data_IF_555698874673
#
_entry.id   IF_555698874673
#
_cell.length_a   1.000
_cell.length_b   1.000
_cell.length_c   1.000
_cell.angle_alpha   90.00
_cell.angle_beta   90.00
_cell.angle_gamma   90.00
#
_symmetry.space_group_name_H-M   'P 1'
#
loop_
_entity.id
_entity.type
_entity.pdbx_description
1 polymer ?
#
# COMPACT_ATOMS: atom_id res chain seq x y z
N UNK A 1 9.97 2.66 -18.25
CA UNK A 1 10.02 3.82 -17.23
C UNK A 1 9.44 3.20 -16.08
N UNK A 2 9.63 4.17 -14.41
CA UNK A 2 8.66 3.59 -13.58
C UNK A 2 7.85 4.77 -13.10
N UNK A 3 6.83 4.96 -12.68
CA UNK A 3 5.71 5.56 -12.50
C UNK A 3 5.79 5.96 -10.97
N UNK A 4 6.05 5.40 -10.27
CA UNK A 4 6.02 5.03 -8.71
C UNK A 4 7.58 5.29 -8.51
N UNK A 5 8.40 4.64 -8.87
CA UNK A 5 9.96 5.09 -8.79
C UNK A 5 10.53 4.29 -8.22
N UNK A 6 10.12 2.63 -7.34
CA UNK A 6 9.92 1.74 -6.95
C UNK A 6 10.82 0.60 -7.32
N UNK A 7 11.83 -0.37 -6.92
CA UNK A 7 12.71 -1.31 -6.99
C UNK A 7 11.95 -2.52 -6.59
N UNK A 8 11.94 -3.22 -7.59
CA UNK A 8 11.41 -4.91 -7.02
C UNK A 8 12.55 -6.02 -6.18
N UNK A 9 12.44 -6.21 -5.38
CA UNK A 9 12.93 -8.00 -4.83
C UNK A 9 12.98 -8.90 -5.99
N UNK A 10 14.36 -9.41 -6.73
CA UNK A 10 15.34 -9.03 -6.13
C UNK A 10 16.40 -8.24 -6.92
N UNK A 11 15.77 -7.14 -7.25
CA UNK A 11 17.06 -5.89 -7.37
C UNK A 11 17.89 -5.59 -6.25
N UNK A 12 18.93 -5.05 -6.86
CA UNK A 12 19.69 -4.47 -5.81
C UNK A 12 18.93 -3.14 -5.03
N UNK A 13 19.02 -2.61 -4.00
CA UNK A 13 18.48 -1.57 -3.03
C UNK A 13 16.76 -1.61 -3.41
N UNK A 14 15.93 -3.18 -3.70
CA UNK A 14 14.86 -2.70 -3.70
C UNK A 14 14.23 -2.63 -2.55
N UNK A 15 12.81 -1.78 -2.51
CA UNK A 15 12.01 -0.90 -1.62
C UNK A 15 10.49 -1.67 -1.66
N UNK A 16 10.18 -2.80 -2.71
CA UNK A 16 9.33 -3.22 -3.24
C UNK A 16 9.36 -4.93 -3.43
N UNK A 17 8.70 -5.52 -2.10
CA UNK A 17 8.64 -7.03 -2.35
C UNK A 17 7.09 -7.78 -2.23
N UNK A 18 7.30 -8.82 -2.99
CA UNK A 18 6.16 -9.87 -2.98
C UNK A 18 6.24 -10.58 -1.28
N UNK A 19 4.97 -11.19 -1.09
CA UNK A 19 4.35 -11.87 -0.73
C UNK A 19 5.62 -11.83 1.07
N UNK A 20 5.21 -11.03 1.56
CA UNK A 20 5.63 -11.11 2.82
C UNK A 20 4.74 -11.59 3.79
N UNK A 21 5.78 -12.54 4.76
CA UNK A 21 5.48 -13.43 5.86
C UNK A 21 5.33 -11.99 7.14
N UNK A 22 4.02 -12.32 7.85
CA UNK A 22 3.85 -12.59 8.94
C UNK A 22 4.77 -13.20 9.85
N UNK A 23 5.84 -12.63 11.03
CA UNK A 23 6.01 -13.14 11.78
C UNK A 23 5.52 -14.07 13.06
N UNK A 24 4.30 -13.79 13.40
CA UNK A 24 3.49 -14.05 14.34
C UNK A 24 2.39 -15.57 13.90
N UNK A 25 1.69 -15.12 12.39
CA UNK A 25 0.97 -16.15 12.04
C UNK A 25 1.86 -16.75 10.42
N UNK A 26 0.93 -18.00 10.28
CA UNK A 26 1.31 -17.92 8.70
C UNK A 26 0.31 -17.21 7.52
N UNK A 27 0.04 -16.23 8.14
CA UNK A 27 -0.35 -15.09 6.94
C UNK A 27 0.45 -14.07 6.14
N UNK A 28 0.38 -13.85 4.55
CA UNK A 28 1.41 -13.23 4.19
C UNK A 28 0.30 -11.74 3.73
N UNK A 29 1.34 -10.55 3.41
CA UNK A 29 0.73 -9.96 2.65
C UNK A 29 0.94 -10.09 1.31
N UNK A 30 0.23 -9.79 -0.22
CA UNK A 30 0.54 -9.74 -1.29
C UNK A 30 1.68 -9.04 -1.61
N UNK A 31 1.77 -8.05 -1.07
CA UNK A 31 3.52 -6.95 -1.57
C UNK A 31 3.15 -6.16 0.00
N UNK A 32 4.29 -5.30 -0.07
CA UNK A 32 5.49 -4.69 0.99
C UNK A 32 6.08 -3.40 0.61
N UNK A 33 5.69 -2.40 0.84
CA UNK A 33 6.70 -1.11 0.77
C UNK A 33 7.65 -1.19 1.93
N UNK A 34 9.30 -1.08 1.55
CA UNK A 34 10.15 -1.41 2.67
C UNK A 34 10.79 -0.35 2.94
N UNK A 35 11.00 0.43 4.15
CA UNK A 35 12.26 1.65 4.79
C UNK A 35 13.30 0.79 5.33
N UNK A 36 14.35 0.56 4.48
CA UNK A 36 15.15 -0.29 4.86
C UNK A 36 14.90 -1.70 5.84
N UNK A 37 14.79 -2.63 6.55
CA UNK A 37 15.00 -3.69 6.84
C UNK A 37 13.17 -3.68 6.90
N UNK A 38 12.53 -2.40 6.93
CA UNK A 38 10.79 -2.61 7.68
C UNK A 38 9.97 -2.02 6.57
N UNK A 39 8.74 -3.07 7.01
CA UNK A 39 7.84 -2.50 6.40
C UNK A 39 7.03 -1.32 6.39
N UNK A 40 7.26 -0.24 5.72
CA UNK A 40 6.74 0.80 5.83
C UNK A 40 5.03 0.27 5.59
N UNK A 41 4.57 -0.14 4.27
CA UNK A 41 3.22 -0.21 3.35
C UNK A 41 3.04 -1.48 3.54
N UNK A 42 2.06 -1.93 3.63
CA UNK A 42 1.57 -3.57 3.13
C UNK A 42 0.62 -3.07 2.32
N UNK A 43 0.69 -4.27 0.95
CA UNK A 43 -0.31 -4.12 -0.17
C UNK A 43 -0.76 -5.50 -0.43
N UNK A 44 -2.22 -5.29 -0.35
CA UNK A 44 -3.02 -6.55 -0.02
C UNK A 44 -3.97 -6.43 -1.68
N UNK A 45 -4.19 -7.54 -2.40
CA UNK A 45 -4.39 -7.43 -3.72
C UNK A 45 -5.81 -8.35 -3.43
N UNK A 46 -6.77 -8.16 -4.57
CA UNK A 46 -7.67 -9.15 -4.66
C UNK A 46 -8.45 -8.79 -6.68
N UNK A 47 -8.61 -10.04 -7.24
CA UNK A 47 -9.50 -10.03 -8.09
C UNK A 47 -10.68 -8.86 -8.32
N UNK A 48 -10.60 -7.92 -9.88
CA UNK A 48 -11.80 -7.44 -10.10
C UNK A 48 -13.33 -7.70 -9.85
N UNK A 49 -13.53 -9.64 -9.48
CA UNK A 49 -14.52 -9.84 -9.37
C UNK A 49 -15.12 -9.47 -7.58
N UNK A 50 -14.14 -8.84 -6.96
CA UNK A 50 -14.03 -8.48 -5.50
C UNK A 50 -14.76 -7.35 -5.36
N UNK A 51 -15.83 -7.04 -4.72
CA UNK A 51 -16.84 -5.52 -4.75
C UNK A 51 -16.84 -4.85 -3.14
N UNK A 52 -15.99 -5.78 -2.71
CA UNK A 52 -16.48 -5.91 -1.00
C UNK A 52 -14.64 -5.51 -0.69
N UNK A 53 -14.39 -4.51 -0.46
CA UNK A 53 -13.40 -4.21 -0.41
C UNK A 53 -12.83 -4.67 1.41
N UNK A 54 -13.79 -4.20 1.62
CA UNK A 54 -14.11 -4.05 3.61
C UNK A 54 -13.51 -5.33 4.44
N UNK A 55 -13.73 -6.67 3.11
CA UNK A 55 -13.11 -7.63 4.05
C UNK A 55 -11.84 -8.00 4.06
N UNK A 56 -11.21 -7.13 2.73
CA UNK A 56 -9.62 -7.08 2.52
C UNK A 56 -9.12 -6.13 3.28
N UNK A 57 -9.95 -5.14 3.45
CA UNK A 57 -8.60 -3.89 4.86
C UNK A 57 -9.01 -5.07 6.59
N UNK A 58 -9.68 -5.79 6.83
CA UNK A 58 -9.42 -6.63 8.13
C UNK A 58 -8.20 -7.72 7.81
N UNK A 59 -8.07 -7.93 6.69
CA UNK A 59 -6.85 -8.80 6.04
C UNK A 59 -5.14 -8.06 6.19
N UNK A 60 -5.23 -6.87 5.44
CA UNK A 60 -4.32 -5.94 5.43
C UNK A 60 -3.76 -5.28 7.08
N UNK A 61 -4.78 -4.77 7.68
CA UNK A 61 -4.79 -4.31 9.33
C UNK A 61 -4.33 -5.55 9.94
N UNK A 62 -4.84 -6.52 10.15
CA UNK A 62 -4.44 -7.56 10.94
C UNK A 62 -2.74 -7.56 10.59
N UNK A 63 -1.61 -6.90 9.22
CA UNK A 63 -0.62 -7.09 9.19
C UNK A 63 -0.24 -6.23 10.18
N UNK A 64 -0.89 -4.92 9.83
CA UNK A 64 -0.47 -3.54 10.47
C UNK A 64 -0.07 -3.88 11.98
N UNK A 65 -1.27 -4.14 12.49
CA UNK A 65 -0.98 -4.85 14.04
C UNK A 65 -0.14 -5.45 14.49
N UNK A 66 0.89 -6.17 13.77
CA UNK A 66 1.71 -6.68 14.14
C UNK A 66 3.36 -6.06 14.05
N UNK A 67 3.34 -5.52 13.10
CA UNK A 67 4.35 -4.26 12.70
C UNK A 67 4.39 -3.12 12.75
N UNK A 68 4.67 -2.56 14.09
CA UNK A 68 4.51 -1.04 14.50
C UNK A 68 5.17 -0.07 13.78
N UNK A 69 5.71 -0.37 12.52
CA UNK A 69 6.54 1.09 11.75
C UNK A 69 5.43 0.81 10.56
N UNK A 70 4.36 0.15 10.33
CA UNK A 70 3.96 -0.19 9.12
C UNK A 70 2.72 1.26 9.24
N UNK A 71 2.95 2.17 9.03
CA UNK A 71 1.99 2.88 8.81
C UNK A 71 0.97 3.68 7.55
N UNK A 72 1.13 2.75 6.93
CA UNK A 72 0.09 3.07 5.24
C UNK A 72 -0.29 1.49 5.13
N UNK A 73 -1.47 1.62 4.85
CA UNK A 73 -2.71 0.02 4.04
C UNK A 73 -2.69 0.36 2.78
N UNK A 74 -2.49 -0.49 1.67
CA UNK A 74 -2.82 -0.09 0.29
C UNK A 74 -3.58 -1.58 -0.15
N UNK A 75 -4.80 -0.97 -0.48
CA UNK A 75 -5.58 -2.47 -0.67
C UNK A 75 -6.22 -1.93 -2.15
N UNK A 76 -6.64 -3.05 -3.12
CA UNK A 76 -7.26 -3.14 -4.17
C UNK A 76 -7.33 -4.24 -5.17
N UNK A 77 -8.65 -3.94 -6.02
CA UNK A 77 -9.26 -4.67 -7.15
C UNK A 77 -8.78 -4.79 -7.95
N UNK A 78 -7.84 -3.55 -8.31
CA UNK A 78 -7.56 -3.10 -9.77
C UNK A 78 -8.46 -2.18 -10.14
N UNK A 79 -9.60 -2.43 -10.39
CA UNK A 79 -10.26 -1.15 -11.01
C UNK A 79 -10.43 -0.17 -9.80
N UNK A 80 -10.41 -0.28 -8.40
CA UNK A 80 -10.50 0.53 -7.05
C UNK A 80 -9.05 0.28 -6.23
N UNK A 81 -8.49 1.15 -5.88
CA UNK A 81 -7.12 1.65 -4.85
C UNK A 81 -8.05 2.44 -3.69
N UNK A 82 -7.53 2.10 -2.06
CA UNK A 82 -8.02 2.29 -1.40
C UNK A 82 -6.34 2.37 -0.59
N UNK A 83 -6.14 3.97 -0.27
CA UNK A 83 -4.85 4.67 0.47
C UNK A 83 -5.04 4.90 2.16
N UNK A 84 -5.01 4.00 2.93
CA UNK A 84 -5.15 4.34 4.26
C UNK A 84 -3.66 4.65 4.96
N UNK A 85 -4.04 6.03 6.12
CA UNK A 85 -2.56 6.05 6.57
C UNK A 85 -2.98 6.09 7.80
N UNK A 86 -2.26 5.13 9.03
CA UNK A 86 -2.38 4.68 10.24
C UNK A 86 -3.45 3.99 10.91
N UNK A 87 -4.79 4.38 10.27
CA UNK A 87 -5.87 3.52 11.26
C UNK A 87 -7.09 3.23 9.98
N UNK A 88 -8.19 2.02 10.12
CA UNK A 88 -8.53 1.93 9.18
C UNK A 88 -9.61 2.69 9.18
N UNK A 89 -10.01 4.07 9.27
CA UNK A 89 -11.34 4.75 9.27
C UNK A 89 -11.10 5.83 8.26
N UNK A 90 -10.50 5.97 7.74
CA UNK A 90 -10.48 7.18 7.09
C UNK A 90 -9.39 6.62 5.64
N UNK A 91 -9.90 6.57 4.41
CA UNK A 91 -9.28 6.23 3.08
C UNK A 91 -9.26 7.42 2.51
N UNK A 92 -8.22 7.20 1.23
CA UNK A 92 -8.42 7.78 -0.03
C UNK A 92 -8.49 7.01 -1.11
N UNK A 93 -10.12 7.36 -1.79
CA UNK A 93 -10.46 6.36 -3.07
C UNK A 93 -9.61 6.71 -4.17
N UNK A 94 -9.11 5.67 -4.69
CA UNK A 94 -8.76 6.27 -6.40
C UNK A 94 -9.84 4.86 -7.16
N UNK A 95 -10.59 5.83 -8.39
CA UNK A 95 -11.14 4.49 -9.24
C UNK A 95 -9.71 4.83 -10.77
N UNK A 96 -9.44 3.31 -10.41
CA UNK A 96 -7.85 3.25 -11.30
C UNK A 96 -8.43 3.70 -12.47
N UNK A 97 -9.37 3.24 -13.50
CA UNK A 97 -10.20 2.87 -14.03
C UNK A 97 -10.94 4.59 -14.88
N UNK A 98 -10.96 5.13 -14.16
CA UNK A 98 -11.88 6.74 -14.35
C UNK A 98 -11.30 7.90 -13.81
N UNK A 99 -9.55 7.60 -13.51
CA UNK A 99 -8.86 8.81 -12.45
C UNK A 99 -8.77 10.60 -13.55
N UNK A 100 -9.25 11.32 -12.70
CA UNK A 100 -8.87 12.46 -13.34
C UNK A 100 -7.45 13.01 -13.28
N UNK A 101 -6.78 14.11 -14.07
CA UNK A 101 -5.40 14.48 -13.91
C UNK A 101 -5.20 14.55 -12.31
N UNK A 102 -6.36 15.08 -11.70
CA UNK A 102 -5.85 15.61 -10.45
C UNK A 102 -6.28 15.01 -9.27
N UNK A 103 -6.90 13.69 -9.82
CA UNK A 103 -7.24 12.40 -8.76
C UNK A 103 -5.65 11.47 -8.86
N UNK A 104 -4.74 11.39 -10.32
CA UNK A 104 -3.91 10.74 -10.85
C UNK A 104 -2.62 11.21 -10.07
N UNK A 105 -2.34 13.11 -9.86
CA UNK A 105 -1.64 13.93 -9.29
C UNK A 105 -1.35 13.64 -7.59
N UNK A 106 -2.80 13.56 -6.75
CA UNK A 106 -2.85 12.71 -5.89
C UNK A 106 -2.48 11.85 -5.41
N UNK A 107 -2.79 10.77 -6.26
CA UNK A 107 -2.37 9.33 -6.11
C UNK A 107 -0.63 9.11 -5.97
N UNK A 108 -0.12 9.87 -6.83
CA UNK A 108 1.32 9.90 -7.53
C UNK A 108 1.58 10.56 -6.13
N UNK A 109 1.33 11.98 -5.64
CA UNK A 109 1.56 12.25 -4.79
C UNK A 109 1.63 11.53 -3.34
N UNK A 110 0.79 10.76 -3.58
CA UNK A 110 0.92 9.66 -2.02
C UNK A 110 1.46 8.50 -2.26
N UNK A 111 1.69 8.19 -3.63
CA UNK A 111 2.15 6.82 -3.57
C UNK A 111 3.99 6.65 -4.25
N UNK A 112 4.09 7.75 -4.74
CA UNK A 112 5.57 7.77 -5.06
C UNK A 112 6.31 7.69 -4.31
N UNK A 113 7.63 6.64 -4.06
CA UNK A 113 8.56 6.10 -3.69
C UNK A 113 9.52 7.15 -2.77
N UNK A 114 10.03 8.29 -3.04
CA UNK A 114 10.75 9.27 -2.18
C UNK A 114 9.43 9.90 -1.53
N UNK A 115 8.40 10.16 -1.90
CA UNK A 115 7.34 10.72 -0.84
C UNK A 115 6.72 10.25 -0.37
N UNK A 116 6.35 8.64 0.04
CA UNK A 116 5.82 7.60 0.70
C UNK A 116 6.83 7.06 1.85
N UNK A 117 8.07 7.23 1.33
CA UNK A 117 9.34 6.42 2.06
C UNK A 117 9.81 8.07 2.98
N UNK A 118 9.35 9.10 2.34
CA UNK A 118 9.37 10.45 3.53
C UNK A 118 8.27 11.12 4.31
N UNK A 119 7.39 9.97 4.49
CA UNK A 119 6.26 10.50 5.35
C UNK A 119 5.18 11.29 4.75
N UNK A 120 5.33 12.19 3.43
CA UNK A 120 4.64 13.39 2.91
C UNK A 120 3.17 13.19 3.07
N UNK A 121 2.86 11.69 2.76
CA UNK A 121 1.05 11.72 2.58
C UNK A 121 0.55 11.42 3.97
N UNK A 122 1.53 11.19 5.11
CA UNK A 122 0.89 11.55 6.70
C UNK A 122 0.82 13.33 7.10
N UNK A 123 1.89 13.99 6.31
CA UNK A 123 2.09 15.08 6.70
C UNK A 123 1.20 16.39 6.01
N UNK A 124 0.04 15.93 4.53
CA UNK A 124 -0.59 17.19 4.09
C UNK A 124 -2.30 16.02 4.48
N UNK A 125 -2.40 15.44 5.54
CA UNK A 125 -3.85 14.67 5.83
C UNK A 125 -3.99 15.53 7.34
#
# INVERSE_FOLDING_TARGET
MSIFGYTLNPQPNFNLTTELKNIINSKKADGAILKGEDALAVIELKGTDTTDLDKIETQAFGYKNHHPKCVYVITSNFEKLRFYIQNAIDHIDFDLFNLTREQFSLMWLCLAKDNLLNGLPQKIK
#
